data_IF_368989536287
#
_entry.id   IF_368989536287
#
_cell.length_a   1.000
_cell.length_b   1.000
_cell.length_c   1.000
_cell.angle_alpha   90.00
_cell.angle_beta   90.00
_cell.angle_gamma   90.00
#
_symmetry.space_group_name_H-M   'P 1'
#
loop_
_entity.id
_entity.type
_entity.pdbx_description
1 polymer ?
#
# COMPACT_ATOMS: atom_id res chain seq x y z
N UNK A 1 49.00 -13.72 -46.92
CA UNK A 1 49.10 -13.54 -45.00
C UNK A 1 48.54 -12.90 -44.60
N UNK A 2 47.35 -11.84 -44.93
CA UNK A 2 46.56 -11.14 -43.94
C UNK A 2 45.09 -11.24 -43.87
N UNK A 3 44.32 -11.84 -42.22
CA UNK A 3 42.99 -12.30 -42.87
C UNK A 3 42.57 -11.05 -41.85
N UNK A 4 41.72 -10.51 -42.79
CA UNK A 4 40.70 -9.70 -41.77
C UNK A 4 39.90 -9.93 -41.13
N UNK A 5 39.48 -9.85 -39.60
CA UNK A 5 39.14 -9.80 -39.16
C UNK A 5 37.73 -8.60 -38.41
N UNK A 6 36.56 -8.39 -39.52
CA UNK A 6 35.67 -7.62 -39.20
C UNK A 6 35.20 -8.40 -37.84
N UNK A 7 34.80 -7.40 -36.68
CA UNK A 7 34.07 -8.10 -34.91
C UNK A 7 32.64 -7.22 -35.47
N UNK A 8 32.06 -8.08 -35.58
CA UNK A 8 30.60 -7.73 -35.34
C UNK A 8 30.51 -7.58 -33.72
N UNK A 9 30.10 -6.25 -33.40
CA UNK A 9 29.27 -6.08 -32.43
C UNK A 9 28.16 -6.43 -32.37
N UNK A 10 27.59 -7.84 -31.70
CA UNK A 10 26.43 -8.07 -31.30
C UNK A 10 25.74 -7.99 -30.00
N UNK A 11 25.26 -6.72 -30.46
CA UNK A 11 23.77 -6.98 -29.44
C UNK A 11 23.93 -6.65 -27.66
N UNK A 12 24.63 -5.32 -26.93
CA UNK A 12 23.64 -5.41 -26.18
C UNK A 12 22.63 -4.33 -25.89
N UNK A 13 21.34 -4.45 -26.07
CA UNK A 13 20.41 -3.46 -25.71
C UNK A 13 19.24 -4.57 -24.89
N UNK A 14 18.97 -3.54 -23.84
CA UNK A 14 17.38 -4.01 -23.13
C UNK A 14 16.63 -5.27 -22.63
N UNK A 15 17.46 -5.33 -21.42
CA UNK A 15 16.66 -5.84 -20.35
C UNK A 15 16.12 -4.92 -19.30
N UNK A 16 16.53 -3.62 -19.34
CA UNK A 16 15.83 -2.09 -18.50
C UNK A 16 14.72 -1.71 -19.14
N UNK A 17 14.33 -2.15 -20.03
CA UNK A 17 12.66 -1.68 -20.82
C UNK A 17 11.64 -2.10 -20.04
N UNK A 18 11.59 -3.09 -20.07
CA UNK A 18 10.59 -3.72 -19.22
C UNK A 18 10.06 -3.74 -18.28
N UNK A 19 10.86 -3.17 -17.06
CA UNK A 19 10.45 -2.72 -15.86
C UNK A 19 9.85 -1.02 -15.88
N UNK A 20 10.38 -0.50 -17.17
CA UNK A 20 10.41 1.06 -16.72
C UNK A 20 8.67 1.38 -17.76
N UNK A 21 7.88 0.44 -17.67
CA UNK A 21 6.61 0.95 -18.60
C UNK A 21 5.31 0.45 -17.81
N UNK A 22 5.63 -0.23 -16.07
CA UNK A 22 4.33 -1.12 -15.39
C UNK A 22 5.28 -0.17 -13.93
N UNK A 23 3.55 0.54 -13.62
CA UNK A 23 3.55 0.91 -12.45
C UNK A 23 4.38 0.17 -11.65
N UNK A 24 5.13 0.61 -11.24
CA UNK A 24 6.55 -0.06 -9.85
C UNK A 24 5.59 -0.75 -8.74
N UNK A 25 4.16 -0.35 -8.46
CA UNK A 25 3.07 -0.33 -7.19
C UNK A 25 2.49 -1.42 -7.78
N UNK A 26 1.92 -1.54 -8.80
CA UNK A 26 1.07 -2.27 -9.56
C UNK A 26 1.15 -3.92 -9.83
N UNK A 27 1.75 -4.21 -8.58
CA UNK A 27 2.59 -5.68 -8.38
C UNK A 27 0.91 -6.67 -8.56
N UNK A 28 1.76 -8.28 -9.22
CA UNK A 28 0.65 -9.02 -9.24
C UNK A 28 -0.55 -9.23 -7.74
N UNK A 29 0.08 -9.21 -6.95
CA UNK A 29 -0.85 -9.50 -5.47
C UNK A 29 -1.48 -8.50 -5.44
N UNK A 30 -1.05 -6.55 -5.09
CA UNK A 30 -1.34 -5.74 -5.07
C UNK A 30 -2.90 -5.83 -6.43
N UNK A 31 -2.70 -5.84 -7.37
CA UNK A 31 -4.00 -5.69 -8.66
C UNK A 31 -4.88 -6.73 -8.28
N UNK A 32 -4.56 -8.36 -7.75
CA UNK A 32 -5.54 -9.21 -6.89
C UNK A 32 -6.39 -8.47 -5.82
N UNK A 33 -5.60 -7.88 -5.08
CA UNK A 33 -5.79 -7.49 -3.52
C UNK A 33 -7.10 -6.46 -3.62
N UNK A 34 -6.67 -5.34 -4.78
CA UNK A 34 -7.44 -4.16 -5.12
C UNK A 34 -8.83 -4.58 -5.55
N UNK A 35 -8.60 -5.65 -6.74
CA UNK A 35 -10.05 -6.46 -7.50
C UNK A 35 -11.14 -6.77 -6.51
N UNK A 36 -10.41 -7.93 -5.23
CA UNK A 36 -11.26 -8.63 -4.03
C UNK A 36 -11.82 -7.52 -3.33
N UNK A 37 -10.83 -6.58 -2.87
CA UNK A 37 -11.56 -5.27 -2.29
C UNK A 37 -12.07 -4.46 -2.74
N UNK A 38 -12.29 -3.97 -3.90
CA UNK A 38 -13.15 -3.33 -4.67
C UNK A 38 -14.55 -3.97 -5.08
N UNK A 39 -14.38 -5.17 -5.10
CA UNK A 39 -15.48 -6.35 -5.32
C UNK A 39 -15.94 -6.39 -3.92
N UNK A 40 -15.94 -6.36 -2.98
CA UNK A 40 -16.39 -6.74 -1.53
C UNK A 40 -16.66 -5.27 -1.66
N UNK A 41 -16.29 -4.18 -1.52
CA UNK A 41 -17.39 -2.86 -1.12
C UNK A 41 -18.38 -2.56 -2.03
N UNK A 42 -18.05 -2.99 -3.68
CA UNK A 42 -19.49 -3.04 -4.22
C UNK A 42 -20.30 -3.86 -4.03
N UNK A 43 -19.89 -4.90 -3.79
CA UNK A 43 -21.04 -6.27 -4.01
C UNK A 43 -21.59 -6.72 -2.15
N UNK A 44 -21.02 -5.58 -1.29
CA UNK A 44 -21.93 -5.64 0.30
C UNK A 44 -22.32 -4.55 0.64
N UNK A 45 -23.57 -4.62 1.46
CA UNK A 45 -24.23 -2.74 2.13
C UNK A 45 -23.25 -2.98 3.52
N UNK A 46 -22.79 -2.03 3.70
CA UNK A 46 -22.54 -1.32 4.33
C UNK A 46 -22.91 -0.14 5.18
N UNK A 47 -23.96 0.14 5.07
CA UNK A 47 -24.95 1.13 5.52
C UNK A 47 -25.02 1.44 7.02
N UNK A 48 -25.09 0.56 7.89
CA UNK A 48 -25.16 0.39 9.27
C UNK A 48 -23.85 0.95 9.60
N UNK A 49 -22.99 0.55 9.16
CA UNK A 49 -21.47 0.62 9.70
C UNK A 49 -20.99 1.93 9.09
N UNK A 50 -21.18 2.45 7.83
CA UNK A 50 -21.18 3.96 7.71
C UNK A 50 -21.56 4.61 8.39
N UNK A 51 -22.95 4.34 8.89
CA UNK A 51 -23.90 5.47 9.78
C UNK A 51 -23.22 4.96 11.11
N UNK A 52 -22.47 4.12 11.84
CA UNK A 52 -22.34 4.34 13.16
C UNK A 52 -20.82 4.72 13.02
N UNK A 53 -20.21 5.15 12.04
CA UNK A 53 -18.73 5.38 11.81
C UNK A 53 -18.53 6.67 11.87
N UNK A 54 -19.81 6.96 10.83
CA UNK A 54 -20.15 8.60 10.54
C UNK A 54 -20.63 9.33 12.94
N UNK A 55 -21.76 8.60 12.96
CA UNK A 55 -22.24 9.43 13.88
C UNK A 55 -21.31 9.11 15.17
N UNK A 56 -19.93 7.90 15.04
CA UNK A 56 -19.13 8.16 16.43
C UNK A 56 -18.30 9.35 16.32
N UNK A 57 -17.93 9.66 15.02
CA UNK A 57 -16.70 10.66 14.52
C UNK A 57 -17.72 12.24 15.10
N UNK A 58 -18.82 12.66 14.25
CA UNK A 58 -19.51 13.61 14.42
C UNK A 58 -19.72 13.51 16.25
N UNK A 59 -20.14 12.35 16.60
CA UNK A 59 -20.24 12.85 18.58
C UNK A 59 -19.28 13.27 19.28
N UNK A 60 -17.74 12.64 18.71
CA UNK A 60 -16.55 13.13 19.28
C UNK A 60 -16.01 14.37 18.81
N UNK A 61 -16.23 15.02 17.76
CA UNK A 61 -16.33 16.31 17.55
C UNK A 61 -17.41 17.04 18.36
N UNK A 62 -18.20 16.91 18.13
CA UNK A 62 -19.28 17.94 19.12
C UNK A 62 -18.71 17.78 20.54
N UNK A 63 -18.47 16.85 21.16
CA UNK A 63 -18.01 16.74 22.77
C UNK A 63 -16.31 17.54 23.05
N UNK A 64 -16.09 18.08 21.62
CA UNK A 64 -14.89 19.03 21.69
C UNK A 64 -15.21 20.33 21.23
N UNK A 65 -16.59 20.33 21.09
CA UNK A 65 -16.91 21.85 20.68
C UNK A 65 -17.09 22.10 19.26
N UNK A 66 -16.86 21.38 18.40
CA UNK A 66 -16.38 21.61 17.17
C UNK A 66 -18.51 21.56 16.27
N UNK A 67 -18.31 22.56 15.40
CA UNK A 67 -19.31 22.84 14.67
C UNK A 67 -19.44 21.90 13.07
N UNK A 68 -20.18 21.22 12.88
CA UNK A 68 -20.53 20.31 11.78
C UNK A 68 -21.54 21.22 11.06
N UNK A 69 -20.39 22.05 10.24
CA UNK A 69 -21.35 22.59 9.37
C UNK A 69 -20.86 21.79 7.55
N UNK A 70 -21.77 22.38 6.53
CA UNK A 70 -21.49 21.41 5.29
C UNK A 70 -20.58 20.83 5.22
N UNK A 71 -19.50 22.11 5.31
CA UNK A 71 -17.91 21.55 4.48
C UNK A 71 -17.29 20.30 5.20
N UNK A 72 -17.75 20.78 6.91
CA UNK A 72 -17.14 19.69 7.69
C UNK A 72 -17.84 17.88 7.60
N UNK A 73 -19.49 18.33 7.76
CA UNK A 73 -19.80 17.69 7.28
C UNK A 73 -19.36 16.30 5.97
N UNK A 74 -19.35 16.80 4.94
CA UNK A 74 -18.92 16.45 3.66
C UNK A 74 -17.77 15.59 3.66
N UNK A 75 -16.60 16.05 4.27
CA UNK A 75 -14.88 15.71 4.64
C UNK A 75 -15.19 14.54 5.73
N UNK A 76 -16.41 14.46 6.75
CA UNK A 76 -16.68 13.01 7.70
C UNK A 76 -17.25 12.16 6.70
N UNK A 77 -18.00 12.26 5.45
CA UNK A 77 -18.36 11.52 5.11
C UNK A 77 -17.46 11.26 4.03
N UNK A 78 -16.74 11.77 3.78
CA UNK A 78 -15.51 11.33 2.89
C UNK A 78 -14.59 10.20 3.31
N UNK A 79 -14.01 10.68 4.95
CA UNK A 79 -13.25 9.77 6.04
C UNK A 79 -14.15 8.79 6.45
N UNK A 80 -15.43 8.63 6.44
CA UNK A 80 -16.03 7.39 6.42
C UNK A 80 -15.83 6.77 5.49
N UNK A 81 -16.21 7.23 4.01
CA UNK A 81 -16.13 6.50 3.19
C UNK A 81 -14.68 5.41 2.74
N UNK A 82 -13.27 6.65 3.02
CA UNK A 82 -11.98 6.08 3.35
C UNK A 82 -11.93 4.71 4.38
N UNK A 83 -12.26 4.94 5.35
CA UNK A 83 -12.06 4.01 6.47
C UNK A 83 -12.71 2.82 6.59
N UNK A 84 -14.12 3.05 6.16
CA UNK A 84 -14.42 1.23 5.96
C UNK A 84 -13.54 0.93 4.39
N UNK A 85 -13.20 1.33 3.42
CA UNK A 85 -11.98 0.95 2.24
C UNK A 85 -11.05 0.34 2.96
N UNK A 86 -10.74 0.98 3.57
CA UNK A 86 -9.17 0.51 4.25
C UNK A 86 -9.48 -0.69 5.01
N UNK A 87 -10.73 -0.39 6.16
CA UNK A 87 -11.05 -2.26 6.84
C UNK A 87 -10.95 -3.41 5.91
N UNK A 88 -11.83 -3.30 4.82
CA UNK A 88 -12.00 -3.22 3.64
C UNK A 88 -10.48 -4.11 3.29
N UNK A 89 -9.67 -3.61 2.85
CA UNK A 89 -8.34 -3.49 2.33
C UNK A 89 -7.42 -4.30 3.60
N UNK A 90 -7.62 -4.29 4.91
CA UNK A 90 -7.05 -4.87 5.77
C UNK A 90 -7.82 -6.69 5.94
N UNK A 91 -8.64 -6.71 5.68
CA UNK A 91 -9.59 -7.71 5.85
C UNK A 91 -9.16 -8.61 4.73
N UNK A 92 -8.73 -8.41 3.38
CA UNK A 92 -8.89 -9.11 2.61
C UNK A 92 -7.29 -9.61 2.40
N UNK A 93 -6.40 -8.82 2.60
CA UNK A 93 -4.82 -9.40 3.08
C UNK A 93 -4.27 -10.44 4.53
N UNK A 94 -5.85 -10.67 5.12
CA UNK A 94 -5.51 -11.01 6.31
C UNK A 94 -4.87 -12.57 6.19
N UNK A 95 -4.41 -13.33 5.70
CA UNK A 95 -3.71 -14.41 5.83
C UNK A 95 -2.44 -14.61 6.00
N UNK A 96 -2.11 -14.55 6.98
CA UNK A 96 -0.47 -14.88 7.58
C UNK A 96 0.04 -16.09 7.23
N UNK A 97 -0.61 -17.02 6.45
CA UNK A 97 -0.26 -18.41 6.05
C UNK A 97 0.42 -18.15 4.92
N UNK A 98 -0.05 -17.00 3.66
CA UNK A 98 0.37 -16.70 2.66
C UNK A 98 0.56 -14.87 2.62
N UNK A 99 1.04 -14.68 3.23
CA UNK A 99 1.16 -13.50 3.28
C UNK A 99 1.35 -13.01 1.86
N UNK A 100 0.79 -11.35 1.88
CA UNK A 100 1.39 -10.52 0.48
C UNK A 100 1.37 -9.25 1.17
N UNK A 101 2.51 -8.56 0.39
CA UNK A 101 2.82 -7.46 0.58
C UNK A 101 1.82 -6.39 -0.02
N UNK A 102 0.81 -5.65 0.60
CA UNK A 102 -0.28 -4.71 0.25
C UNK A 102 -0.27 -3.42 0.39
N UNK A 103 0.22 -2.45 -0.45
CA UNK A 103 0.09 -1.13 -0.30
C UNK A 103 -1.56 -0.44 0.18
N UNK A 104 -1.57 0.10 1.10
CA UNK A 104 -2.27 0.82 1.42
C UNK A 104 -2.27 1.93 2.00
N UNK A 105 -3.61 3.58 2.39
CA UNK A 105 -3.54 4.26 3.32
C UNK A 105 -3.10 5.31 1.95
N UNK A 106 -3.80 5.26 0.84
CA UNK A 106 -3.66 5.99 -0.06
C UNK A 106 -4.90 6.42 -1.03
N UNK A 107 -4.61 7.71 -1.60
CA UNK A 107 -5.58 8.45 -2.09
C UNK A 107 -6.37 7.40 -2.89
N UNK A 108 -8.08 8.21 -3.71
CA UNK A 108 -8.58 7.19 -4.89
C UNK A 108 -7.43 7.32 -5.88
N UNK A 109 -7.61 5.89 -6.93
CA UNK A 109 -6.81 6.05 -7.59
C UNK A 109 -7.58 4.97 -8.81
N UNK A 110 -6.43 4.74 -9.87
CA UNK A 110 -7.18 3.93 -11.41
C UNK A 110 -6.32 3.13 -11.50
N UNK A 111 -6.59 1.87 -11.55
CA UNK A 111 -5.60 0.95 -12.16
C UNK A 111 -5.62 1.01 -13.58
N UNK A 112 -4.66 1.60 -14.71
CA UNK A 112 -5.12 1.30 -15.71
C UNK A 112 -5.24 0.10 -16.40
N UNK A 113 -4.37 -1.11 -16.39
CA UNK A 113 -4.31 -2.40 -16.74
C UNK A 113 -5.39 -3.20 -16.46
N UNK A 114 -6.48 -2.47 -15.50
CA UNK A 114 -7.83 -3.52 -14.84
C UNK A 114 -8.65 -2.87 -15.17
N UNK A 115 -8.70 -1.44 -15.56
CA UNK A 115 -9.34 -0.34 -15.99
C UNK A 115 -10.16 -0.18 -14.66
N UNK A 116 -9.63 -0.54 -13.41
CA UNK A 116 -10.33 -0.70 -12.23
C UNK A 116 -10.11 0.97 -11.88
N UNK A 117 -10.87 1.72 -10.77
CA UNK A 117 -11.01 2.56 -10.39
C UNK A 117 -10.93 1.89 -8.45
N UNK A 118 -10.34 2.21 -7.89
CA UNK A 118 -10.04 1.98 -6.59
C UNK A 118 -10.21 3.01 -5.58
N UNK A 119 -11.18 3.10 -4.97
CA UNK A 119 -11.16 4.22 -3.49
C UNK A 119 -10.59 4.62 -2.97
N UNK A 120 -10.45 5.69 -2.56
CA UNK A 120 -9.55 5.99 -1.33
C UNK A 120 -9.43 5.05 0.30
N UNK A 121 -8.51 5.00 0.74
CA UNK A 121 -8.29 4.15 1.94
C UNK A 121 -7.29 4.32 3.51
N UNK A 122 -7.60 5.99 2.60
CA UNK A 122 -6.67 6.40 3.86
C UNK A 122 -7.61 6.07 5.41
N UNK A 123 -6.58 5.81 6.52
CA UNK A 123 -6.92 5.83 7.72
C UNK A 123 -5.94 6.56 8.54
N UNK A 124 -6.36 7.37 9.34
CA UNK A 124 -5.70 8.82 10.20
C UNK A 124 -4.95 9.48 9.16
N UNK A 125 -3.48 9.49 9.67
CA UNK A 125 -3.14 10.49 8.40
C UNK A 125 -2.17 9.53 7.35
N UNK A 126 -2.24 10.34 6.48
CA UNK A 126 -1.68 10.38 5.01
C UNK A 126 -0.45 11.21 4.97
N UNK A 127 0.53 10.39 4.54
CA UNK A 127 2.05 11.18 4.13
C UNK A 127 1.78 11.06 2.40
N UNK A 128 1.27 12.18 1.41
CA UNK A 128 1.61 11.80 0.16
C UNK A 128 2.87 11.59 -0.61
N UNK A 129 4.09 11.71 0.45
CA UNK A 129 5.90 11.63 0.16
C UNK A 129 5.68 9.86 0.59
N UNK A 130 4.88 9.21 1.07
CA UNK A 130 4.89 7.94 1.22
C UNK A 130 4.21 6.83 0.76
N UNK A 131 5.15 5.92 0.71
CA UNK A 131 4.01 4.28 0.37
C UNK A 131 4.24 3.59 1.29
N UNK A 132 3.06 3.49 2.54
CA UNK A 132 3.15 2.12 2.99
C UNK A 132 2.24 1.35 2.94
N UNK A 133 3.15 0.30 3.09
CA UNK A 133 2.78 -1.00 3.09
C UNK A 133 3.06 -1.70 4.51
N UNK A 134 1.90 -3.18 4.24
CA UNK A 134 1.58 -3.85 5.21
C UNK A 134 2.15 -5.62 4.60
N UNK A 135 2.54 -6.30 5.53
CA UNK A 135 2.39 -7.71 5.35
C UNK A 135 1.65 -8.13 6.67
N UNK A 136 0.90 -9.06 6.72
CA UNK A 136 0.44 -9.94 8.11
C UNK A 136 1.26 -10.71 7.93
N UNK A 137 1.48 -10.65 9.13
CA UNK A 137 2.60 -11.84 9.96
C UNK A 137 1.64 -12.78 11.30
N UNK A 138 1.86 -13.57 11.83
CA UNK A 138 1.49 -14.67 12.79
C UNK A 138 2.91 -15.11 13.68
N UNK A 139 2.83 -14.98 15.08
CA UNK A 139 3.69 -15.68 16.37
C UNK A 139 4.07 -17.14 15.67
N UNK A 140 3.53 -17.74 14.48
CA UNK A 140 3.36 -18.99 14.81
C UNK A 140 4.37 -19.36 13.24
N UNK A 141 4.59 -18.64 12.87
CA UNK A 141 5.51 -18.72 11.54
C UNK A 141 6.69 -17.42 11.73
N UNK A 142 7.89 -18.00 10.92
CA UNK A 142 8.65 -17.48 10.31
C UNK A 142 8.80 -17.05 8.98
N UNK A 143 9.09 -15.21 9.03
CA UNK A 143 8.99 -14.67 7.64
C UNK A 143 10.49 -14.20 7.05
N UNK A 144 10.28 -14.27 5.55
CA UNK A 144 11.80 -13.66 4.89
C UNK A 144 11.06 -12.89 4.05
N UNK A 145 11.23 -11.48 4.22
CA UNK A 145 11.12 -10.15 3.26
C UNK A 145 12.49 -9.83 2.61
N UNK A 146 12.57 -10.12 1.24
CA UNK A 146 13.47 -10.03 0.47
C UNK A 146 12.57 -9.17 -0.95
N UNK A 147 14.06 -8.06 -1.36
CA UNK A 147 13.62 -7.03 -2.97
C UNK A 147 15.31 -6.99 -3.30
N UNK A 148 14.85 -5.94 -3.97
CA UNK A 148 16.11 -5.53 -4.68
C UNK A 148 15.72 -3.85 -4.47
N UNK A 149 16.56 -2.66 -3.96
CA UNK A 149 16.66 -1.51 -3.62
C UNK A 149 16.84 -0.79 -5.00
N UNK A 150 16.75 0.03 -5.84
CA UNK A 150 17.30 0.83 -6.76
C UNK A 150 17.76 1.54 -6.21
N UNK A 151 19.33 2.40 -6.69
CA UNK A 151 19.91 3.37 -6.38
C UNK A 151 19.34 4.64 -7.01
N UNK A 152 19.41 5.46 -6.01
CA UNK A 152 19.96 5.57 -4.98
C UNK A 152 18.97 5.26 -3.66
N UNK A 153 17.75 4.67 -3.97
CA UNK A 153 16.75 4.23 -3.49
C UNK A 153 15.74 5.73 -2.64
N UNK A 154 14.86 5.18 -1.76
CA UNK A 154 14.23 6.39 -1.32
C UNK A 154 14.68 7.16 0.10
N UNK A 155 14.56 8.44 -0.50
CA UNK A 155 14.84 9.32 1.01
C UNK A 155 15.23 8.75 2.67
N UNK A 156 13.95 7.93 2.74
CA UNK A 156 13.69 7.25 3.94
C UNK A 156 12.85 6.33 3.64
N UNK A 157 13.47 5.17 4.81
CA UNK A 157 12.38 3.71 4.72
C UNK A 157 12.86 3.20 5.87
N UNK A 158 11.37 2.71 6.74
CA UNK A 158 11.36 1.61 8.01
C UNK A 158 10.68 0.52 7.71
N UNK A 159 10.76 -0.53 8.27
CA UNK A 159 10.51 -1.85 8.60
C UNK A 159 9.42 -1.43 9.86
N UNK A 160 8.19 -1.30 10.33
CA UNK A 160 8.13 -1.25 11.74
C UNK A 160 7.14 -2.79 12.26
N UNK A 161 7.37 -3.32 13.24
CA UNK A 161 6.85 -4.23 13.31
C UNK A 161 5.41 -3.61 14.37
N UNK A 162 4.23 -4.24 14.89
CA UNK A 162 2.93 -3.16 14.77
C UNK A 162 2.19 -4.30 15.50
N UNK A 163 1.87 -4.07 16.46
CA UNK A 163 1.10 -4.94 17.21
C UNK A 163 -0.49 -5.14 17.77
N UNK A 164 -1.10 -4.34 16.69
CA UNK A 164 -2.00 -3.89 16.18
C UNK A 164 -2.58 -3.11 14.92
N UNK A 165 -2.92 -3.61 13.73
CA UNK A 165 -3.52 -3.44 12.31
C UNK A 165 -4.11 -1.89 12.46
N UNK A 166 -4.91 -1.97 13.22
CA UNK A 166 -5.90 -0.58 13.40
C UNK A 166 -5.13 0.39 14.18
N UNK A 167 -4.45 0.20 15.70
CA UNK A 167 -4.32 1.42 16.39
C UNK A 167 -2.07 1.65 16.12
N UNK A 168 -1.84 0.91 15.28
CA UNK A 168 -0.51 0.82 14.74
C UNK A 168 0.81 1.33 15.99
N UNK A 169 0.68 0.45 16.83
CA UNK A 169 1.84 0.16 18.44
C UNK A 169 2.78 -0.77 17.67
N UNK A 170 3.79 0.32 17.75
CA UNK A 170 5.38 -0.05 16.92
C UNK A 170 5.89 -0.92 18.40
N UNK A 171 6.51 -1.80 17.89
CA UNK A 171 7.02 -3.00 19.01
C UNK A 171 8.74 -2.92 18.80
N UNK A 172 8.61 -3.16 17.48
CA UNK A 172 9.96 -3.29 17.04
C UNK A 172 10.05 -2.47 15.71
N UNK A 173 11.35 -1.79 15.31
CA UNK A 173 11.64 -1.48 14.00
C UNK A 173 13.08 -1.60 13.21
N UNK A 174 13.31 -1.29 11.94
CA UNK A 174 14.63 -1.65 11.43
C UNK A 174 14.54 -0.16 10.32
N UNK A 175 15.64 0.85 10.98
CA UNK A 175 15.61 1.68 9.54
C UNK A 175 16.79 1.42 8.39
N UNK A 176 16.12 2.66 7.69
CA UNK A 176 17.09 2.49 6.30
C UNK A 176 18.48 2.74 6.74
N UNK A 177 18.70 3.22 7.49
CA UNK A 177 20.37 3.41 7.93
C UNK A 177 21.03 2.22 8.44
N UNK A 178 19.93 1.06 9.43
CA UNK A 178 20.71 0.47 9.57
C UNK A 178 20.57 -1.27 8.55
N UNK A 179 20.02 -0.74 7.03
CA UNK A 179 19.92 -1.67 6.29
C UNK A 179 21.07 -2.29 5.46
N UNK A 180 21.60 -3.41 6.01
CA UNK A 180 22.52 -3.98 4.85
C UNK A 180 22.45 -4.45 3.34
N UNK A 181 22.89 -3.70 2.27
CA UNK A 181 22.37 -3.75 1.28
C UNK A 181 23.49 -3.89 0.82
N UNK A 182 23.20 -5.86 -0.05
CA UNK A 182 24.47 -6.97 -0.98
C UNK A 182 24.85 -5.16 -1.91
N UNK A 183 25.85 -5.93 -2.60
CA UNK A 183 26.48 -5.56 -3.84
C UNK A 183 25.81 -5.48 -4.88
N UNK A 184 24.90 -6.75 -4.90
CA UNK A 184 23.83 -6.53 -6.09
C UNK A 184 22.54 -6.00 -5.71
N UNK A 185 22.55 -4.62 -4.65
CA UNK A 185 21.53 -4.56 -4.56
C UNK A 185 19.79 -5.02 -3.51
N UNK A 186 20.44 -6.50 -3.57
CA UNK A 186 19.59 -7.13 -2.44
C UNK A 186 19.28 -7.16 -0.68
#
# INVERSE_FOLDING_TARGET
MRLSFLAAAAGLVTRATAWARRNPLDTTDQLQLDALAVAINRDNDFTTLRWTARNTIVGALTLRGKLIDELVSKDIDLAVDELVFSAIQKAVKDDPTRSKVYSVNAPPRRIRSLELSVPGGRYSYDNPDCVYRTVPISDRYEYLVHGRRTAPGPSDMTFSLISNPNSRGTVASLLGEDLVVRDDGT
#
